data_IF_282299503971
#
_entry.id   IF_282299503971
#
_cell.length_a   1.000
_cell.length_b   1.000
_cell.length_c   1.000
_cell.angle_alpha   90.00
_cell.angle_beta   90.00
_cell.angle_gamma   90.00
#
_symmetry.space_group_name_H-M   'P 1'
#
loop_
_entity.id
_entity.type
_entity.pdbx_description
1 polymer ?
#
# COMPACT_ATOMS: atom_id res chain seq x y z
N UNK A 1 -12.44 -20.30 -39.62
CA UNK A 1 -11.97 -20.50 -37.74
C UNK A 1 -12.89 -20.24 -37.31
N UNK A 2 -13.76 -20.86 -36.72
CA UNK A 2 -15.10 -20.65 -35.63
C UNK A 2 -14.03 -20.21 -34.50
N UNK A 3 -14.06 -18.57 -34.12
CA UNK A 3 -13.90 -18.36 -32.84
C UNK A 3 -15.10 -18.31 -32.06
N UNK A 4 -14.86 -19.25 -31.03
CA UNK A 4 -15.97 -19.62 -30.10
C UNK A 4 -15.83 -18.36 -29.06
N UNK A 5 -16.70 -17.75 -28.87
CA UNK A 5 -16.73 -16.57 -28.24
C UNK A 5 -17.62 -17.12 -26.68
N UNK A 6 -17.34 -17.36 -25.60
CA UNK A 6 -17.66 -18.09 -24.59
C UNK A 6 -18.98 -17.30 -24.39
N UNK A 7 -19.93 -17.93 -24.73
CA UNK A 7 -21.38 -17.40 -24.47
C UNK A 7 -21.56 -17.26 -23.02
N UNK A 8 -21.94 -15.84 -22.47
CA UNK A 8 -21.68 -15.15 -21.43
C UNK A 8 -22.61 -15.86 -20.33
N UNK A 9 -22.40 -16.46 -19.05
CA UNK A 9 -23.55 -17.21 -18.43
C UNK A 9 -24.36 -16.54 -18.13
N UNK A 10 -25.65 -16.50 -18.54
CA UNK A 10 -26.98 -15.63 -18.39
C UNK A 10 -27.39 -16.95 -17.52
N UNK A 11 -27.07 -16.56 -16.07
CA UNK A 11 -27.80 -16.95 -15.31
C UNK A 11 -29.00 -16.49 -15.31
N UNK A 12 -30.31 -17.46 -15.35
CA UNK A 12 -31.81 -17.30 -15.80
C UNK A 12 -32.10 -17.06 -14.08
N UNK A 13 -32.85 -15.87 -13.86
CA UNK A 13 -33.07 -15.36 -12.22
C UNK A 13 -34.53 -15.87 -11.72
N UNK A 14 -34.93 -16.89 -12.51
CA UNK A 14 -36.21 -17.72 -11.94
C UNK A 14 -35.93 -19.15 -11.66
N UNK A 15 -34.54 -19.68 -11.75
CA UNK A 15 -34.59 -21.23 -11.59
C UNK A 15 -33.96 -21.79 -10.35
N UNK A 16 -32.94 -20.56 -9.26
CA UNK A 16 -32.71 -20.75 -8.16
C UNK A 16 -32.32 -19.69 -7.15
N UNK A 17 -33.20 -19.75 -6.11
CA UNK A 17 -33.10 -19.15 -5.18
C UNK A 17 -31.95 -18.78 -3.97
N UNK A 18 -31.43 -20.19 -4.28
CA UNK A 18 -30.14 -20.32 -3.28
C UNK A 18 -28.83 -19.89 -3.89
N UNK A 19 -28.74 -19.78 -5.56
CA UNK A 19 -27.13 -19.33 -6.13
C UNK A 19 -27.08 -17.99 -6.50
N UNK A 20 -28.29 -17.10 -6.02
CA UNK A 20 -28.06 -15.82 -6.57
C UNK A 20 -26.74 -15.73 -5.89
N UNK A 21 -26.68 -15.32 -4.54
CA UNK A 21 -25.35 -14.90 -4.01
C UNK A 21 -23.94 -15.69 -3.98
N UNK A 22 -24.27 -16.73 -4.47
CA UNK A 22 -22.95 -17.59 -5.13
C UNK A 22 -22.85 -16.85 -6.48
N UNK A 23 -23.41 -16.86 -7.61
CA UNK A 23 -23.52 -16.15 -8.78
C UNK A 23 -23.40 -14.91 -8.71
N UNK A 24 -23.85 -14.04 -7.77
CA UNK A 24 -23.43 -12.35 -7.20
C UNK A 24 -21.78 -12.48 -6.61
N UNK A 25 -21.07 -13.19 -6.17
CA UNK A 25 -20.00 -13.56 -5.83
C UNK A 25 -18.93 -14.03 -6.70
N UNK A 26 -19.19 -14.90 -7.13
CA UNK A 26 -18.67 -15.28 -8.70
C UNK A 26 -18.83 -14.30 -9.61
N UNK A 27 -19.58 -13.74 -10.08
CA UNK A 27 -19.38 -12.27 -10.81
C UNK A 27 -18.71 -11.11 -10.58
N UNK A 28 -18.62 -11.08 -9.19
CA UNK A 28 -17.89 -9.95 -8.04
C UNK A 28 -16.50 -10.55 -8.76
N UNK A 29 -16.22 -11.76 -8.27
CA UNK A 29 -14.72 -12.07 -8.29
C UNK A 29 -14.09 -12.72 -9.71
N UNK A 30 -14.97 -13.01 -10.53
CA UNK A 30 -15.18 -13.14 -12.11
C UNK A 30 -14.21 -11.75 -12.16
N UNK A 31 -13.16 -11.70 -13.50
CA UNK A 31 -12.20 -10.98 -13.95
C UNK A 31 -13.42 -10.13 -15.04
N UNK A 32 -13.27 -9.25 -15.44
CA UNK A 32 -14.36 -8.06 -16.16
C UNK A 32 -13.96 -8.71 -17.44
N UNK A 33 -14.94 -9.79 -18.15
CA UNK A 33 -15.12 -10.14 -19.34
C UNK A 33 -15.73 -9.01 -20.47
N UNK A 34 -14.39 -8.63 -21.59
CA UNK A 34 -14.12 -7.83 -22.38
C UNK A 34 -15.47 -6.80 -23.10
N UNK A 35 -16.86 -7.46 -22.96
CA UNK A 35 -17.96 -7.28 -22.93
C UNK A 35 -18.90 -6.34 -22.34
N UNK A 36 -18.65 -5.80 -20.87
CA UNK A 36 -19.16 -5.80 -19.75
C UNK A 36 -19.23 -4.95 -18.76
N UNK A 37 -19.83 -3.20 -18.77
CA UNK A 37 -19.93 -2.32 -18.66
C UNK A 37 -18.59 -1.93 -18.15
N UNK A 38 -18.13 -0.45 -18.88
CA UNK A 38 -17.05 0.95 -18.91
C UNK A 38 -16.89 0.71 -17.23
N UNK A 39 -17.36 1.29 -15.97
CA UNK A 39 -17.65 1.37 -14.98
C UNK A 39 -16.84 0.12 -13.65
N UNK A 40 -17.57 -1.08 -14.10
CA UNK A 40 -17.15 -2.31 -13.13
C UNK A 40 -15.72 -2.42 -13.66
N UNK A 41 -15.14 -2.20 -14.73
CA UNK A 41 -13.84 -2.43 -15.61
C UNK A 41 -12.67 -1.32 -14.60
N UNK A 42 -13.28 0.15 -14.53
CA UNK A 42 -12.80 1.20 -14.17
C UNK A 42 -12.73 0.98 -12.50
N UNK A 43 -13.63 0.25 -11.57
CA UNK A 43 -13.15 0.14 -10.00
C UNK A 43 -12.27 -1.13 -10.07
N UNK A 44 -12.52 -1.63 -10.51
CA UNK A 44 -11.67 -3.20 -10.77
C UNK A 44 -10.07 -2.60 -10.97
N UNK A 45 -9.97 -1.75 -11.62
CA UNK A 45 -8.57 -1.01 -12.87
C UNK A 45 -8.10 -0.51 -11.29
N UNK A 46 -9.32 0.10 -10.55
CA UNK A 46 -8.80 0.96 -9.41
C UNK A 46 -8.77 0.72 -8.20
N UNK A 47 -9.26 -1.43 -8.20
CA UNK A 47 -8.73 -1.13 -6.94
C UNK A 47 -7.07 -2.22 -6.78
N UNK A 48 -7.32 -2.35 -8.41
CA UNK A 48 -5.86 -3.20 -8.26
C UNK A 48 -4.87 -1.76 -7.77
N UNK A 49 -5.16 -1.12 -8.50
CA UNK A 49 -4.06 0.34 -8.59
C UNK A 49 -3.73 0.62 -7.20
N UNK A 50 -5.21 0.59 -6.31
CA UNK A 50 -4.64 1.01 -4.55
C UNK A 50 -3.86 -0.18 -4.01
N UNK A 51 -4.62 -1.65 -4.76
CA UNK A 51 -3.71 -2.94 -3.77
C UNK A 51 -2.45 -2.51 -4.00
N UNK A 52 -1.57 -1.83 -5.51
CA UNK A 52 0.00 -1.60 -5.38
C UNK A 52 0.34 -0.64 -4.74
N UNK A 53 -0.44 0.66 -4.71
CA UNK A 53 0.05 1.80 -4.25
C UNK A 53 0.04 1.84 -2.90
N UNK A 54 -0.51 1.05 -2.21
CA UNK A 54 -1.24 1.38 -0.63
C UNK A 54 0.19 0.41 0.10
N UNK A 55 0.07 -1.00 -0.30
CA UNK A 55 1.26 -1.46 0.15
C UNK A 55 2.96 -0.87 0.15
N UNK A 56 2.89 -0.08 -1.02
CA UNK A 56 4.08 0.78 -1.10
C UNK A 56 4.48 1.85 -0.44
N UNK A 57 3.50 2.54 -0.02
CA UNK A 57 3.22 3.83 0.54
C UNK A 57 3.34 3.49 2.10
N UNK A 58 3.18 2.64 2.41
CA UNK A 58 2.98 1.71 3.76
C UNK A 58 4.09 1.61 4.45
N UNK A 59 4.97 1.06 3.76
CA UNK A 59 6.21 0.67 3.32
C UNK A 59 7.47 1.94 3.90
N UNK A 60 6.94 2.26 2.91
CA UNK A 60 7.49 3.82 2.99
C UNK A 60 7.42 4.82 4.43
N UNK A 61 6.11 4.48 4.81
CA UNK A 61 5.88 5.46 5.86
C UNK A 61 6.47 4.56 7.31
N UNK A 62 6.62 3.40 6.91
CA UNK A 62 6.53 2.36 8.50
C UNK A 62 8.44 2.54 8.47
N UNK A 63 8.98 2.02 7.57
CA UNK A 63 10.45 1.92 7.46
C UNK A 63 11.10 3.58 7.40
N UNK A 64 10.60 4.41 6.98
CA UNK A 64 11.06 5.65 7.00
C UNK A 64 10.75 6.99 7.73
N UNK A 65 9.40 7.01 8.38
CA UNK A 65 9.06 7.85 9.75
C UNK A 65 9.43 6.67 10.90
N UNK A 66 8.43 5.93 11.15
CA UNK A 66 8.32 4.91 12.15
C UNK A 66 9.30 4.37 13.01
N UNK A 67 10.22 3.54 12.27
CA UNK A 67 10.89 2.38 12.97
C UNK A 67 12.02 4.00 13.04
N UNK A 68 12.55 4.77 12.24
CA UNK A 68 13.47 5.74 13.10
C UNK A 68 13.08 6.90 13.56
N UNK A 69 11.84 7.00 14.20
CA UNK A 69 11.44 7.83 14.96
C UNK A 69 10.92 6.95 16.70
N UNK A 70 11.28 5.52 16.53
CA UNK A 70 11.31 4.61 17.46
C UNK A 70 10.00 3.90 17.89
N UNK A 71 8.89 4.06 16.45
CA UNK A 71 7.93 3.47 16.42
C UNK A 71 7.13 2.91 16.10
N UNK A 72 8.25 2.10 15.24
CA UNK A 72 8.15 0.63 14.57
C UNK A 72 8.39 -0.71 15.24
N UNK A 73 7.59 -0.27 16.43
CA UNK A 73 7.35 -1.46 17.11
C UNK A 73 8.43 -2.50 17.39
N UNK A 74 9.99 -2.10 16.98
CA UNK A 74 11.56 -2.41 17.60
C UNK A 74 11.99 -1.01 18.53
N UNK A 75 12.95 -1.46 19.18
CA UNK A 75 13.04 -1.13 20.43
C UNK A 75 14.08 0.31 19.51
N UNK A 76 13.40 1.39 19.79
CA UNK A 76 14.44 2.75 19.29
C UNK A 76 16.06 2.51 19.04
N UNK A 77 16.92 2.96 18.51
CA UNK A 77 18.42 3.03 18.67
C UNK A 77 18.44 3.89 19.47
N UNK A 78 19.03 3.46 20.59
CA UNK A 78 19.64 4.69 21.40
C UNK A 78 20.58 5.93 20.97
N UNK A 79 19.99 6.65 20.37
CA UNK A 79 20.61 7.82 20.26
C UNK A 79 21.33 8.40 21.63
N UNK A 80 22.82 8.12 21.63
CA UNK A 80 23.45 8.89 22.93
C UNK A 80 22.60 10.44 22.81
N UNK A 81 21.71 10.44 24.12
CA UNK A 81 21.27 11.52 25.23
C UNK A 81 22.59 11.28 26.21
N UNK A 82 23.72 12.02 25.91
CA UNK A 82 24.36 12.24 27.45
C UNK A 82 23.72 13.16 28.39
N UNK A 83 23.85 12.97 29.49
CA UNK A 83 22.97 14.08 29.95
C UNK A 83 23.97 15.16 30.80
N UNK A 84 25.56 15.19 30.67
CA UNK A 84 26.38 16.49 31.02
C UNK A 84 27.16 16.93 29.84
N UNK A 85 27.09 18.08 29.09
CA UNK A 85 26.93 19.20 29.68
C UNK A 85 26.69 20.40 28.52
N UNK A 86 26.65 21.73 29.24
CA UNK A 86 25.90 23.02 28.28
C UNK A 86 27.03 23.11 26.92
N UNK A 87 26.80 23.56 26.44
CA UNK A 87 26.79 23.67 24.61
C UNK A 87 28.24 24.11 24.35
N UNK A 88 28.71 23.44 23.30
CA UNK A 88 29.34 23.46 22.01
C UNK A 88 30.74 22.65 22.21
N UNK A 89 30.72 21.94 20.69
CA UNK A 89 32.49 21.99 20.72
C UNK A 89 32.57 20.41 20.04
N UNK A 90 32.46 20.18 18.90
CA UNK A 90 33.43 19.32 17.58
C UNK A 90 34.29 18.04 18.21
N UNK A 91 33.87 17.26 18.48
CA UNK A 91 34.79 16.21 18.23
C UNK A 91 33.85 14.46 18.19
N UNK A 92 33.20 14.10 17.10
CA UNK A 92 32.07 12.84 17.30
C UNK A 92 33.15 11.48 17.01
N UNK A 93 32.69 10.65 18.08
CA UNK A 93 33.27 9.59 18.11
C UNK A 93 31.45 8.31 18.21
N UNK A 94 30.80 8.24 17.30
CA UNK A 94 30.14 7.21 16.91
C UNK A 94 30.07 5.58 18.01
N UNK A 95 29.87 5.92 18.91
CA UNK A 95 29.94 4.67 19.58
C UNK A 95 29.16 3.62 19.44
N UNK A 96 29.13 2.38 18.32
CA UNK A 96 28.25 1.61 18.15
C UNK A 96 28.34 0.07 19.17
N UNK A 97 27.14 0.30 20.00
CA UNK A 97 26.98 -1.60 20.55
C UNK A 97 26.28 -2.20 19.63
N UNK A 98 27.54 -3.05 19.31
CA UNK A 98 26.72 -4.24 17.90
C UNK A 98 25.62 -5.18 18.65
N UNK A 99 25.77 -5.73 19.86
CA UNK A 99 25.14 -6.38 20.68
C UNK A 99 23.46 -6.23 21.17
N UNK A 100 22.74 -5.45 20.74
CA UNK A 100 21.25 -5.10 21.00
C UNK A 100 20.54 -5.05 19.66
N UNK A 101 20.65 -6.12 19.30
CA UNK A 101 20.01 -6.38 17.50
C UNK A 101 18.42 -5.76 17.89
N UNK A 102 18.26 -5.73 16.49
CA UNK A 102 16.73 -5.67 15.81
C UNK A 102 15.53 -6.01 16.22
N UNK A 103 15.80 -7.74 16.19
CA UNK A 103 15.09 -8.72 16.09
C UNK A 103 15.37 -9.62 17.63
N UNK A 104 16.08 -8.81 18.45
CA UNK A 104 15.77 -9.47 20.22
C UNK A 104 14.62 -9.40 20.90
N UNK A 105 13.40 -8.95 20.64
CA UNK A 105 12.54 -8.75 20.87
C UNK A 105 11.36 -9.84 20.47
N UNK A 106 10.68 -10.56 20.79
CA UNK A 106 9.75 -11.26 20.25
C UNK A 106 9.67 -12.47 19.03
N UNK A 107 10.32 -13.51 18.71
CA UNK A 107 10.40 -13.61 17.25
C UNK A 107 9.22 -13.68 16.20
N UNK A 108 8.36 -13.95 17.45
CA UNK A 108 6.68 -13.74 16.33
C UNK A 108 6.38 -12.13 16.33
N UNK A 109 6.72 -10.90 16.90
CA UNK A 109 6.68 -9.52 16.81
C UNK A 109 6.94 -9.33 15.71
N UNK A 110 8.23 -9.73 15.42
CA UNK A 110 8.90 -9.27 14.44
C UNK A 110 8.61 -10.09 13.17
N UNK A 111 8.39 -11.19 13.08
CA UNK A 111 7.76 -11.66 12.10
C UNK A 111 6.70 -10.91 11.54
N UNK A 112 5.76 -10.62 12.21
CA UNK A 112 4.54 -9.95 11.86
C UNK A 112 4.56 -9.00 11.35
N UNK A 113 5.06 -7.91 12.06
CA UNK A 113 5.85 -6.74 11.54
C UNK A 113 6.40 -6.65 9.83
N UNK A 114 7.48 -7.76 9.87
CA UNK A 114 7.94 -7.99 8.39
C UNK A 114 6.96 -8.37 8.02
N UNK A 115 6.24 -9.00 7.70
CA UNK A 115 4.95 -10.14 7.02
C UNK A 115 3.85 -8.83 6.50
N UNK A 116 3.60 -7.82 7.85
CA UNK A 116 2.69 -7.19 7.02
C UNK A 116 2.99 -5.88 6.67
N UNK A 117 4.80 -5.07 6.88
CA UNK A 117 4.72 -4.30 6.18
C UNK A 117 5.89 -4.23 4.84
N UNK A 118 6.53 -5.83 4.54
CA UNK A 118 7.91 -5.74 3.74
C UNK A 118 7.51 -6.67 2.75
N UNK A 119 6.67 -8.06 3.63
CA UNK A 119 6.48 -9.01 2.80
C UNK A 119 5.20 -8.32 1.37
N UNK A 120 4.12 -7.59 1.77
CA UNK A 120 3.42 -7.40 0.82
C UNK A 120 3.89 -6.03 -0.06
N UNK A 121 4.67 -5.65 0.37
CA UNK A 121 5.69 -4.70 -0.85
C UNK A 121 6.08 -5.36 -1.52
N UNK A 122 6.87 -6.52 -0.99
CA UNK A 122 7.83 -7.45 -1.70
C UNK A 122 6.75 -8.27 -3.26
N UNK A 123 5.72 -8.63 -2.71
CA UNK A 123 4.33 -9.23 -3.49
C UNK A 123 4.21 -7.79 -4.48
N UNK A 124 3.67 -6.92 -4.35
CA UNK A 124 3.84 -5.80 -4.83
C UNK A 124 4.62 -5.74 -6.20
N UNK A 125 5.84 -5.41 -5.71
CA UNK A 125 7.16 -5.74 -7.08
C UNK A 125 7.49 -6.40 -7.68
N UNK A 126 6.46 -7.76 -7.57
CA UNK A 126 6.57 -9.21 -7.50
C UNK A 126 5.87 -9.00 -8.96
N UNK A 127 4.33 -8.57 -8.65
CA UNK A 127 3.10 -8.37 -9.25
C UNK A 127 3.66 -7.53 -10.93
N UNK A 128 3.94 -6.19 -10.38
CA UNK A 128 4.69 -5.42 -10.87
C UNK A 128 5.31 -5.89 -12.39
N UNK A 129 7.17 -6.79 -11.59
CA UNK A 129 7.96 -6.90 -12.59
C UNK A 129 7.61 -8.39 -13.89
N UNK A 130 6.96 -8.94 -13.04
CA UNK A 130 6.97 -10.39 -13.34
C UNK A 130 5.59 -11.29 -13.92
N UNK A 131 4.60 -10.43 -13.69
CA UNK A 131 2.85 -10.89 -13.90
C UNK A 131 2.19 -10.10 -14.74
N UNK A 132 1.83 -10.22 -15.58
CA UNK A 132 1.34 -9.75 -16.58
C UNK A 132 0.01 -9.58 -16.77
N UNK A 133 -0.34 -9.48 -15.36
CA UNK A 133 -1.54 -9.12 -14.60
C UNK A 133 -2.15 -7.83 -14.76
N UNK A 134 -1.17 -6.97 -14.45
CA UNK A 134 -1.31 -5.34 -14.40
C UNK A 134 -1.26 -4.92 -16.03
N UNK A 135 -2.62 -4.12 -16.25
CA UNK A 135 -1.83 -3.01 -17.13
C UNK A 135 -2.13 -1.99 -16.99
N UNK A 136 -1.63 -0.81 -17.91
CA UNK A 136 -1.30 0.88 -17.35
C UNK A 136 -2.64 1.12 -17.20
N UNK A 137 -3.00 1.68 -15.91
CA UNK A 137 -4.45 2.45 -15.62
C UNK A 137 -4.63 3.43 -16.37
N UNK A 138 -5.57 3.12 -17.18
CA UNK A 138 -6.41 4.37 -18.01
C UNK A 138 -8.25 4.62 -17.45
N UNK A 139 -8.42 5.69 -17.41
CA UNK A 139 -7.69 7.10 -17.38
C UNK A 139 -7.10 7.62 -16.27
N UNK A 140 -5.73 8.10 -16.64
CA UNK A 140 -4.84 8.30 -15.58
C UNK A 140 -4.95 9.23 -14.57
N UNK A 141 -5.89 10.38 -14.97
CA UNK A 141 -6.26 11.23 -13.88
C UNK A 141 -7.21 10.16 -13.01
N UNK A 142 -8.25 10.20 -13.48
CA UNK A 142 -9.13 9.22 -12.69
C UNK A 142 -8.61 8.48 -11.55
N UNK A 143 -7.41 7.80 -11.84
CA UNK A 143 -6.61 6.55 -11.14
C UNK A 143 -6.37 7.30 -9.76
N UNK A 144 -5.19 8.66 -10.00
CA UNK A 144 -4.54 9.65 -9.40
C UNK A 144 -5.49 10.03 -8.29
N UNK A 145 -6.74 10.62 -9.23
CA UNK A 145 -7.69 10.95 -7.84
C UNK A 145 -8.57 10.28 -7.35
N UNK A 146 -8.88 8.80 -8.04
CA UNK A 146 -9.41 7.76 -7.00
C UNK A 146 -8.04 7.21 -5.69
N UNK A 147 -7.24 7.09 -6.39
CA UNK A 147 -6.08 7.25 -4.87
C UNK A 147 -6.04 7.95 -4.08
N UNK A 148 -6.06 9.24 -4.47
CA UNK A 148 -6.17 10.28 -3.36
C UNK A 148 -7.21 9.86 -2.60
N UNK A 149 -8.60 9.96 -2.91
CA UNK A 149 -9.96 9.62 -1.90
C UNK A 149 -9.84 8.34 -1.66
N UNK A 150 -9.46 7.83 -2.09
CA UNK A 150 -9.27 6.26 -1.08
C UNK A 150 -8.11 6.41 -0.12
N UNK A 151 -7.18 7.29 -0.35
CA UNK A 151 -6.30 8.01 1.19
C UNK A 151 -6.77 8.32 1.75
N UNK A 152 -7.80 9.36 1.75
CA UNK A 152 -8.97 10.05 2.71
C UNK A 152 -9.68 8.80 3.31
N UNK A 153 -9.75 8.06 2.56
CA UNK A 153 -10.88 6.88 3.15
C UNK A 153 -9.86 6.00 4.25
N UNK A 154 -8.81 5.96 3.64
CA UNK A 154 -7.92 4.95 4.66
C UNK A 154 -7.67 5.71 6.47
N UNK A 155 -7.29 7.23 5.58
CA UNK A 155 -6.86 7.58 7.29
C UNK A 155 -8.81 7.65 7.77
N UNK A 156 -9.66 7.91 7.14
CA UNK A 156 -11.10 7.99 8.27
C UNK A 156 -11.65 6.59 8.68
N UNK A 157 -10.56 5.47 8.09
CA UNK A 157 -10.57 3.85 8.63
C UNK A 157 -9.85 3.74 9.62
N UNK A 158 -9.06 4.71 9.76
CA UNK A 158 -7.55 4.47 10.76
C UNK A 158 -8.08 5.35 12.23
N UNK A 159 -9.25 6.45 12.05
CA UNK A 159 -9.42 7.22 12.77
C UNK A 159 -11.04 6.38 13.61
N UNK A 160 -11.47 5.35 12.82
CA UNK A 160 -12.70 4.51 12.88
C UNK A 160 -12.06 3.44 13.93
N UNK A 161 -10.91 2.81 13.59
CA UNK A 161 -9.94 1.99 13.88
C UNK A 161 -9.81 2.21 15.55
N UNK A 162 -9.15 3.40 15.65
CA UNK A 162 -8.94 4.04 16.77
C UNK A 162 -10.10 4.43 18.27
N UNK A 163 -11.13 4.55 17.51
CA UNK A 163 -12.42 4.69 18.32
C UNK A 163 -12.69 3.13 18.93
N UNK A 164 -12.85 2.72 17.77
CA UNK A 164 -12.84 1.45 17.94
C UNK A 164 -12.20 0.07 19.21
N UNK A 165 -10.58 0.81 19.66
CA UNK A 165 -9.71 -0.14 19.94
C UNK A 165 -8.89 0.44 20.91
N UNK A 166 -9.50 2.02 20.70
CA UNK A 166 -8.64 2.43 21.62
C UNK A 166 -7.12 2.36 21.45
N UNK A 167 -6.42 2.46 19.91
CA UNK A 167 -5.08 2.44 20.00
C UNK A 167 -5.26 3.35 18.16
N UNK A 168 -4.41 3.89 18.34
CA UNK A 168 -3.89 4.65 17.10
C UNK A 168 -2.96 3.75 15.93
N UNK A 169 -3.27 2.93 15.06
CA UNK A 169 -3.04 2.22 13.90
C UNK A 169 -1.81 2.68 13.38
N UNK A 170 -2.04 4.30 12.89
CA UNK A 170 -1.15 5.25 12.53
C UNK A 170 -0.22 6.35 13.64
N UNK A 171 1.03 6.12 13.70
CA UNK A 171 1.60 7.34 14.46
C UNK A 171 1.50 8.41 14.39
N UNK A 172 1.21 9.21 13.64
CA UNK A 172 1.08 10.54 13.52
C UNK A 172 -0.78 11.04 13.62
N UNK A 173 -1.65 9.59 14.69
CA UNK A 173 -2.76 9.97 14.96
C UNK A 173 -2.57 9.64 16.42
N UNK A 174 -1.71 8.91 17.07
CA UNK A 174 -1.75 9.18 18.38
C UNK A 174 -1.29 9.76 19.09
N UNK A 175 -2.68 10.01 19.52
CA UNK A 175 -3.01 11.11 20.93
C UNK A 175 -1.78 11.49 22.00
N UNK A 176 -1.28 10.10 22.27
CA UNK A 176 -0.30 10.53 23.32
C UNK A 176 1.13 11.18 22.67
N UNK A 177 1.38 10.92 21.24
CA UNK A 177 2.76 11.61 21.20
C UNK A 177 2.54 12.81 20.83
N UNK A 178 0.90 13.36 20.20
CA UNK A 178 0.54 14.33 19.82
C UNK A 178 -0.74 15.52 20.72
N UNK A 179 -0.13 15.39 21.58
CA UNK A 179 -0.92 15.76 22.86
C UNK A 179 -1.49 17.63 22.45
N UNK A 180 -0.64 18.07 22.00
CA UNK A 180 -0.47 19.97 21.99
C UNK A 180 -0.50 20.10 20.67
N UNK A 181 -0.58 19.45 19.20
CA UNK A 181 -0.45 19.96 18.02
C UNK A 181 -1.33 19.71 16.96
N UNK A 182 -2.97 20.02 16.95
CA UNK A 182 -3.46 19.46 16.06
C UNK A 182 -3.16 19.68 14.74
N UNK A 183 -2.44 21.12 14.33
CA UNK A 183 -1.80 21.17 12.92
C UNK A 183 -0.70 20.15 12.48
N UNK A 184 0.00 19.57 13.64
CA UNK A 184 1.15 18.50 12.99
C UNK A 184 -0.24 17.18 12.58
N UNK A 185 -1.31 16.89 13.41
CA UNK A 185 -1.78 16.62 12.82
C UNK A 185 -2.57 16.19 11.22
N UNK A 186 -2.95 17.30 11.04
CA UNK A 186 -3.53 17.95 9.45
C UNK A 186 -2.74 17.79 8.46
N UNK A 187 -1.51 18.43 9.21
CA UNK A 187 -0.07 18.27 8.28
C UNK A 187 0.16 16.73 7.58
N UNK A 188 0.60 15.92 8.66
CA UNK A 188 0.65 15.05 8.40
C UNK A 188 -0.64 13.88 7.53
N UNK A 189 -1.62 14.23 7.38
CA UNK A 189 -3.10 13.96 6.93
C UNK A 189 -2.74 14.25 5.79
N UNK A 190 -2.32 15.99 5.54
CA UNK A 190 -2.40 16.28 3.80
C UNK A 190 -1.16 15.49 3.26
N UNK A 191 -0.30 15.42 4.13
CA UNK A 191 1.19 14.41 3.34
C UNK A 191 0.83 13.44 2.78
N UNK A 192 -0.02 12.59 3.44
CA UNK A 192 -0.19 11.37 3.73
C UNK A 192 -0.81 11.18 1.67
N UNK A 193 -2.37 12.31 1.81
CA UNK A 193 -2.90 11.99 1.24
C UNK A 193 -1.82 12.85 -0.57
N UNK A 194 -1.20 13.55 0.04
CA UNK A 194 0.13 13.83 -1.07
C UNK A 194 0.80 12.90 -1.92
N UNK A 195 1.62 12.06 -0.94
CA UNK A 195 2.33 11.52 -1.09
C UNK A 195 1.81 10.31 -2.18
N UNK A 196 0.51 9.98 -2.22
CA UNK A 196 -0.23 8.65 -3.08
C UNK A 196 -0.15 9.02 -4.36
N UNK A 197 -0.17 10.17 -5.46
CA UNK A 197 -0.44 10.62 -6.48
C UNK A 197 1.57 10.43 -6.83
N UNK A 198 2.31 10.54 -6.06
CA UNK A 198 3.81 10.10 -6.16
C UNK A 198 3.91 8.92 -6.21
N UNK A 199 3.55 7.99 -5.73
CA UNK A 199 3.39 6.72 -5.91
C UNK A 199 2.63 5.93 -6.50
N UNK A 200 1.51 6.23 -6.99
CA UNK A 200 0.74 6.20 -7.72
C UNK A 200 1.92 6.44 -9.34
N UNK A 201 2.31 7.82 -9.73
CA UNK A 201 3.10 7.57 -10.62
C UNK A 201 4.15 7.00 -10.90
N UNK A 202 5.00 6.62 -9.71
CA UNK A 202 6.29 5.77 -9.54
C UNK A 202 5.67 3.92 -10.28
N UNK A 203 4.64 3.43 -9.42
CA UNK A 203 4.32 2.28 -10.10
C UNK A 203 3.81 2.77 -11.56
N UNK A 204 2.98 3.35 -11.96
CA UNK A 204 2.78 3.54 -13.29
C UNK A 204 3.83 3.52 -13.84
N UNK A 205 5.23 4.58 -13.89
CA UNK A 205 6.24 4.43 -14.35
C UNK A 205 7.27 2.66 -14.66
N UNK A 206 7.06 1.94 -13.43
CA UNK A 206 7.25 0.93 -13.72
C UNK A 206 6.39 -0.08 -14.21
N UNK A 207 5.46 0.14 -14.61
CA UNK A 207 4.49 -0.77 -15.15
C UNK A 207 4.82 -0.14 -16.86
N UNK A 208 4.92 1.25 -17.00
CA UNK A 208 5.29 1.16 -18.28
C UNK A 208 6.79 1.00 -18.66
N UNK A 209 7.73 0.70 -18.08
CA UNK A 209 9.11 0.37 -18.14
C UNK A 209 8.99 -1.37 -18.64
N UNK A 210 8.21 -1.99 -17.59
CA UNK A 210 8.14 -3.76 -18.02
C UNK A 210 7.53 -3.90 -19.17
N UNK A 211 6.06 -2.46 -19.72
CA UNK A 211 5.76 -2.91 -21.15
C UNK A 211 6.51 -2.77 -22.14
N UNK A 212 7.79 -1.75 -22.11
CA UNK A 212 8.41 -1.20 -23.40
C UNK A 212 9.43 -2.69 -23.48
N UNK A 213 9.84 -2.95 -22.45
CA UNK A 213 10.81 -4.01 -21.92
C UNK A 213 10.51 -5.33 -22.83
N UNK A 214 9.12 -5.65 -22.46
CA UNK A 214 8.50 -7.23 -23.09
C UNK A 214 8.28 -6.82 -24.56
N UNK A 215 7.52 -5.40 -25.27
CA UNK A 215 7.25 -5.17 -26.46
C UNK A 215 8.74 -5.64 -27.41
N UNK A 216 9.83 -4.40 -26.71
CA UNK A 216 10.83 -4.92 -27.71
C UNK A 216 11.66 -6.42 -27.73
N UNK A 217 11.30 -7.36 -26.89
CA UNK A 217 11.67 -8.43 -27.05
C UNK A 217 10.65 -9.74 -28.33
N UNK A 218 9.37 -9.17 -28.39
CA UNK A 218 8.48 -9.67 -29.30
C UNK A 218 9.15 -9.21 -30.93
N UNK A 219 9.86 -7.83 -30.84
CA UNK A 219 9.93 -7.43 -32.74
C UNK A 219 11.38 -8.01 -32.69
N UNK A 220 12.34 -8.26 -31.58
CA UNK A 220 13.56 -8.88 -32.30
C UNK A 220 13.46 -10.85 -32.27
N UNK A 221 12.51 -11.30 -32.03
CA UNK A 221 12.32 -12.53 -32.40
C UNK A 221 11.45 -13.20 -33.97
N UNK A 222 11.64 -11.84 -34.47
CA UNK A 222 11.15 -11.58 -36.20
C UNK A 222 12.58 -11.27 -37.16
#
# INVERSE_FOLDING_TARGET
>A
MHLICPKAIEVDPNDCQGHKFKAYCLRFLSPPNRATCPVRRYFFSLYYTVAHVFPIMNTLVYWGCLVPSGHGGFAPPKLPHDPQNPPCGRNGTLGHHPDKGLFDQDPIKTFSIINVWTITTVIAFIEIFFLNSIRRPTPVIGHAAGVMICSGAYLAWAEFGKLATGHSGLFFIDPDIIKDMPEVIIAACISFVAISPGIFTYVYGLIAMRETITAVRHDSSC
#
